data_IF_213451989432
#
_entry.id   IF_213451989432
#
_cell.length_a   1.000
_cell.length_b   1.000
_cell.length_c   1.000
_cell.angle_alpha   90.00
_cell.angle_beta   90.00
_cell.angle_gamma   90.00
#
_symmetry.space_group_name_H-M   'P 1'
#
loop_
_entity.id
_entity.type
_entity.pdbx_description
1 polymer ?
#
# COMPACT_ATOMS: atom_id res chain seq x y z
N UNK A 1 32.40 7.19 -25.70
CA UNK A 1 31.24 6.43 -26.37
C UNK A 1 31.13 5.97 -25.06
N UNK A 2 32.43 5.19 -24.16
CA UNK A 2 32.24 3.98 -23.16
C UNK A 2 31.65 5.33 -21.79
N UNK A 3 32.01 6.33 -21.95
CA UNK A 3 32.01 6.86 -20.98
C UNK A 3 30.89 7.54 -20.19
N UNK A 4 29.51 7.81 -21.79
CA UNK A 4 28.43 7.88 -21.22
C UNK A 4 27.52 6.82 -21.01
N UNK A 5 27.90 5.58 -21.35
CA UNK A 5 27.10 4.29 -20.43
C UNK A 5 27.21 4.09 -19.44
N UNK A 6 28.52 4.07 -18.73
CA UNK A 6 28.53 4.15 -17.33
C UNK A 6 28.37 5.08 -16.62
N UNK A 7 27.59 6.34 -17.21
CA UNK A 7 26.90 7.70 -16.47
C UNK A 7 25.58 7.25 -16.18
N UNK A 8 25.30 6.60 -17.55
CA UNK A 8 24.02 5.92 -17.24
C UNK A 8 23.57 5.00 -16.64
N UNK A 9 24.51 4.24 -16.50
CA UNK A 9 24.27 2.68 -15.55
C UNK A 9 24.63 2.93 -14.35
N UNK A 10 25.09 4.03 -14.18
CA UNK A 10 25.76 4.49 -12.54
C UNK A 10 23.99 5.35 -12.12
N UNK A 11 23.56 6.27 -13.23
CA UNK A 11 21.97 6.67 -12.91
C UNK A 11 21.15 5.58 -12.52
N UNK A 12 20.78 4.70 -13.45
CA UNK A 12 19.78 3.85 -12.58
C UNK A 12 20.41 2.93 -11.51
N UNK A 13 21.33 2.51 -11.12
CA UNK A 13 22.09 1.97 -9.94
C UNK A 13 21.52 2.56 -9.01
N UNK A 14 21.61 4.32 -9.24
CA UNK A 14 21.41 5.76 -8.60
C UNK A 14 19.83 5.71 -8.15
N UNK A 15 18.89 5.34 -9.16
CA UNK A 15 17.87 5.72 -9.20
C UNK A 15 16.91 4.18 -8.38
N UNK A 16 17.30 2.91 -9.06
CA UNK A 16 16.61 1.96 -8.02
C UNK A 16 17.61 1.72 -6.68
N UNK A 17 18.44 2.05 -5.85
CA UNK A 17 18.61 2.42 -4.60
C UNK A 17 17.66 3.15 -4.21
N UNK A 18 17.33 4.87 -4.87
CA UNK A 18 17.25 5.46 -3.98
C UNK A 18 15.11 5.36 -3.74
N UNK A 19 14.42 4.11 -4.56
CA UNK A 19 12.84 3.37 -4.53
C UNK A 19 12.99 2.67 -3.37
N UNK A 20 14.22 2.41 -2.85
CA UNK A 20 14.51 1.44 -1.54
C UNK A 20 14.17 1.68 -0.33
N UNK A 21 14.48 3.60 -0.42
CA UNK A 21 14.98 4.20 1.28
C UNK A 21 13.71 4.87 1.76
N UNK A 22 12.20 4.75 0.67
CA UNK A 22 11.22 5.61 1.21
C UNK A 22 9.69 4.46 1.49
N UNK A 23 9.78 5.24 2.78
CA UNK A 23 8.74 4.26 3.38
C UNK A 23 7.48 5.19 3.21
N UNK A 24 6.36 4.81 3.55
CA UNK A 24 4.91 5.29 3.28
C UNK A 24 4.53 4.35 4.05
N UNK A 25 3.71 5.43 4.82
CA UNK A 25 2.51 4.79 5.98
C UNK A 25 1.12 6.13 5.58
N UNK A 26 -0.07 5.46 5.39
CA UNK A 26 -1.17 5.45 5.18
C UNK A 26 -1.78 6.18 6.16
N UNK A 27 -2.82 7.02 6.13
CA UNK A 27 -3.86 7.22 6.74
C UNK A 27 -5.05 7.63 6.76
N UNK A 28 -5.68 6.82 6.12
CA UNK A 28 -6.91 7.22 4.70
C UNK A 28 -6.52 7.70 3.83
N UNK A 29 -6.48 8.90 3.60
CA UNK A 29 -6.10 9.63 2.76
C UNK A 29 -4.75 10.79 2.47
N UNK A 30 -4.05 10.58 4.04
CA UNK A 30 -3.15 11.35 4.36
C UNK A 30 -2.17 10.35 4.40
N UNK A 31 -0.91 11.00 4.35
CA UNK A 31 0.37 10.00 4.81
C UNK A 31 1.58 10.19 5.88
N UNK A 32 1.84 10.04 6.22
CA UNK A 32 3.95 10.20 6.89
C UNK A 32 4.62 9.17 5.74
N UNK A 33 5.85 9.94 5.50
CA UNK A 33 6.62 9.73 4.30
C UNK A 33 8.54 9.78 5.36
N UNK A 34 8.85 8.81 5.66
CA UNK A 34 10.18 8.54 5.79
C UNK A 34 11.06 8.38 4.69
N UNK A 35 11.61 9.53 4.82
CA UNK A 35 12.60 9.14 3.43
C UNK A 35 14.00 9.83 3.49
N UNK A 36 15.21 10.33 2.37
CA UNK A 36 16.39 10.42 3.05
C UNK A 36 16.38 12.10 2.96
N UNK A 37 17.14 13.13 3.81
CA UNK A 37 17.14 14.24 3.28
C UNK A 37 17.43 15.31 1.71
N UNK A 38 17.93 14.38 0.74
CA UNK A 38 17.44 14.52 -0.70
C UNK A 38 16.33 14.02 -1.15
N UNK A 39 15.74 13.06 -0.76
CA UNK A 39 14.53 12.73 -0.98
C UNK A 39 13.41 13.59 -0.81
N UNK A 40 13.52 14.21 0.44
CA UNK A 40 12.49 15.28 0.82
C UNK A 40 12.67 16.62 0.73
N UNK A 41 13.88 17.66 0.26
CA UNK A 41 13.79 18.51 -0.57
C UNK A 41 13.34 18.71 -2.35
N UNK A 42 13.45 17.22 -2.52
CA UNK A 42 13.06 16.54 -4.18
C UNK A 42 11.23 16.54 -4.15
N UNK A 43 10.29 16.63 -3.09
CA UNK A 43 9.75 15.96 -3.37
C UNK A 43 8.09 17.39 -3.16
N UNK A 44 8.49 18.30 -2.63
CA UNK A 44 7.38 19.32 -2.67
C UNK A 44 7.84 20.49 -1.65
N UNK A 45 7.89 21.42 -2.24
CA UNK A 45 8.32 22.64 -1.72
C UNK A 45 7.61 23.17 -0.19
N UNK A 46 6.57 22.94 -0.45
CA UNK A 46 5.67 23.05 0.87
C UNK A 46 5.76 22.27 1.90
N UNK A 47 6.03 21.38 1.70
CA UNK A 47 5.83 20.08 2.63
C UNK A 47 6.27 20.20 4.35
N UNK A 48 5.40 20.39 5.00
CA UNK A 48 5.95 19.80 6.52
C UNK A 48 6.60 18.96 6.84
N UNK A 49 8.10 19.04 7.06
CA UNK A 49 8.88 18.21 7.89
C UNK A 49 8.70 17.88 9.07
N UNK A 50 9.13 16.65 9.69
CA UNK A 50 9.21 17.11 11.21
C UNK A 50 10.49 16.15 11.57
N UNK A 51 10.95 16.94 12.07
CA UNK A 51 12.84 16.41 12.67
C UNK A 51 12.61 15.93 14.50
N UNK A 52 12.68 15.11 14.47
CA UNK A 52 12.55 14.30 15.82
C UNK A 52 14.18 14.29 16.55
N UNK A 53 14.22 14.40 17.69
CA UNK A 53 15.36 14.44 18.85
C UNK A 53 15.51 13.03 18.71
N UNK A 54 14.87 12.90 19.40
CA UNK A 54 14.29 10.83 20.29
C UNK A 54 13.05 10.29 19.80
N UNK A 55 13.30 9.41 20.11
CA UNK A 55 12.33 8.05 19.45
C UNK A 55 11.09 8.63 19.86
N UNK A 56 10.91 8.83 21.25
CA UNK A 56 9.38 9.18 21.79
C UNK A 56 9.09 10.22 20.93
N UNK A 57 9.36 10.73 20.65
CA UNK A 57 8.81 11.86 19.60
C UNK A 57 7.54 11.43 18.37
N UNK A 58 8.00 10.44 18.26
CA UNK A 58 7.47 9.37 16.77
C UNK A 58 6.15 9.57 17.28
N UNK A 59 5.76 8.79 18.30
CA UNK A 59 4.38 8.22 18.77
C UNK A 59 3.82 9.90 19.22
N UNK A 60 4.65 10.73 19.92
CA UNK A 60 3.42 12.64 19.77
C UNK A 60 3.28 12.82 18.37
N UNK A 61 4.15 12.19 16.93
CA UNK A 61 3.82 13.00 16.11
C UNK A 61 2.94 12.27 15.40
N UNK A 62 2.22 10.90 15.89
CA UNK A 62 1.31 10.28 15.20
C UNK A 62 -0.26 10.88 15.64
N UNK A 63 -0.01 11.07 17.08
CA UNK A 63 -1.32 11.77 17.57
C UNK A 63 -1.66 13.42 17.09
N UNK A 64 -0.52 13.88 16.72
CA UNK A 64 -0.63 14.94 16.27
C UNK A 64 -0.99 15.35 14.88
N UNK A 65 -0.41 14.59 14.45
CA UNK A 65 -1.10 14.22 12.49
C UNK A 65 -2.73 14.08 12.87
N UNK A 66 -2.89 13.13 13.44
CA UNK A 66 -4.24 12.05 13.48
C UNK A 66 -4.92 14.14 14.01
N UNK A 67 -4.87 14.52 14.88
CA UNK A 67 -5.82 15.35 15.15
C UNK A 67 -5.80 16.55 14.21
N UNK A 68 -4.72 16.86 13.76
CA UNK A 68 -4.55 18.01 12.09
C UNK A 68 -5.85 17.50 11.02
N UNK A 69 -6.44 18.22 11.06
CA UNK A 69 -7.57 18.50 9.46
C UNK A 69 -6.73 18.98 8.62
N UNK A 70 -5.85 19.75 8.87
CA UNK A 70 -4.85 20.37 7.96
C UNK A 70 -3.49 20.17 7.37
N UNK A 71 -3.11 18.83 8.20
CA UNK A 71 -1.87 17.99 7.17
C UNK A 71 -2.16 16.43 6.49
N UNK A 72 -2.24 16.85 5.35
CA UNK A 72 -2.20 15.62 4.12
C UNK A 72 -1.24 15.18 4.01
N UNK A 73 0.46 15.71 4.38
CA UNK A 73 1.48 14.90 4.68
C UNK A 73 2.29 15.33 5.04
N UNK A 74 3.28 14.35 5.68
CA UNK A 74 4.46 14.91 6.63
C UNK A 74 5.74 13.85 5.85
N UNK A 75 6.64 14.71 5.64
CA UNK A 75 8.19 13.90 5.56
C UNK A 75 8.82 13.60 6.43
N UNK A 76 9.57 12.25 7.27
CA UNK A 76 10.65 12.90 7.92
C UNK A 76 11.86 12.50 7.51
N UNK A 77 12.42 13.42 7.03
CA UNK A 77 14.05 13.34 6.34
C UNK A 77 14.70 12.19 7.25
N UNK A 78 15.65 11.44 6.77
CA UNK A 78 16.63 10.75 7.73
C UNK A 78 17.74 10.08 7.34
N UNK A 79 18.84 10.30 8.00
CA UNK A 79 19.98 9.36 7.43
C UNK A 79 19.67 8.08 7.39
N UNK A 80 18.94 7.54 8.16
CA UNK A 80 18.44 5.88 8.28
C UNK A 80 17.38 6.04 8.46
N UNK A 81 16.61 5.88 7.17
CA UNK A 81 14.68 5.99 6.69
C UNK A 81 14.60 4.50 7.55
N UNK A 82 15.48 3.40 7.07
CA UNK A 82 15.44 2.27 7.85
C UNK A 82 15.41 2.24 9.44
N UNK A 83 15.78 2.30 9.92
CA UNK A 83 16.04 2.44 11.74
C UNK A 83 15.09 3.43 11.88
N UNK A 84 14.64 5.16 11.54
CA UNK A 84 13.75 5.41 11.70
C UNK A 84 11.75 4.64 11.45
N UNK A 85 12.12 4.11 10.30
CA UNK A 85 10.91 3.00 9.95
C UNK A 85 10.62 2.38 11.07
N UNK A 86 11.76 1.39 11.39
CA UNK A 86 11.20 0.14 12.23
C UNK A 86 10.61 1.30 13.90
N UNK A 87 11.62 2.50 13.84
CA UNK A 87 11.55 2.93 15.29
C UNK A 87 10.02 2.90 15.49
N UNK A 88 9.05 4.16 14.14
CA UNK A 88 7.93 4.02 13.92
C UNK A 88 7.06 2.94 14.26
N UNK A 89 6.93 1.83 13.80
CA UNK A 89 6.78 0.40 13.92
C UNK A 89 6.40 -0.44 15.25
N UNK A 90 7.79 -0.03 16.10
CA UNK A 90 7.36 -0.19 17.06
C UNK A 90 6.27 0.67 18.22
N UNK A 91 6.05 1.83 17.66
CA UNK A 91 4.68 1.94 18.59
C UNK A 91 3.31 2.44 18.09
N UNK A 92 3.23 1.07 17.12
CA UNK A 92 2.09 0.41 16.58
C UNK A 92 1.98 -0.75 17.12
N UNK A 93 0.90 -1.65 17.24
CA UNK A 93 0.39 -3.15 16.92
C UNK A 93 0.50 -2.87 15.92
N UNK A 94 1.24 -3.63 14.92
CA UNK A 94 1.57 -4.76 13.91
C UNK A 94 0.85 -5.59 13.53
N UNK A 95 0.25 -5.34 12.38
CA UNK A 95 -0.95 -6.47 11.68
C UNK A 95 -0.36 -7.03 10.29
N UNK A 96 -0.73 -8.07 9.84
CA UNK A 96 0.05 -8.34 8.56
C UNK A 96 -1.75 -8.76 8.14
N UNK A 97 -1.25 -8.51 6.61
CA UNK A 97 -2.74 -9.03 5.69
C UNK A 97 -2.30 -8.89 4.41
N UNK A 98 -3.20 -9.63 3.24
CA UNK A 98 -2.50 -9.60 2.39
C UNK A 98 -3.46 -9.93 0.79
N UNK A 99 -3.59 -9.33 0.16
CA UNK A 99 -4.56 -9.71 -1.09
C UNK A 99 -4.28 -9.89 -2.77
N UNK A 100 -5.25 -9.28 -3.74
CA UNK A 100 -4.34 -9.48 -4.75
C UNK A 100 -5.02 -8.57 -5.54
N UNK A 101 -4.35 -8.27 -6.94
CA UNK A 101 -4.68 -7.51 -7.88
C UNK A 101 -4.76 -8.60 -8.82
N UNK A 102 -5.83 -9.23 -9.13
CA UNK A 102 -6.49 -10.01 -10.01
C UNK A 102 -7.02 -9.37 -11.41
N UNK A 103 -6.41 -10.13 -12.19
CA UNK A 103 -6.86 -9.90 -13.82
C UNK A 103 -7.58 -11.29 -14.06
N UNK A 104 -8.06 -11.04 -15.18
CA UNK A 104 -8.84 -12.10 -16.05
C UNK A 104 -8.44 -12.71 -17.05
N UNK A 105 -8.96 -13.49 -17.97
CA UNK A 105 -8.09 -13.61 -19.56
C UNK A 105 -8.48 -12.61 -20.31
N UNK A 106 -9.28 -11.81 -20.15
CA UNK A 106 -9.74 -10.45 -21.25
C UNK A 106 -9.27 -9.42 -20.62
N UNK A 107 -8.07 -9.39 -19.89
CA UNK A 107 -7.54 -8.07 -19.31
C UNK A 107 -8.15 -7.23 -18.44
N UNK A 108 -8.92 -7.69 -17.89
CA UNK A 108 -10.17 -7.38 -17.00
C UNK A 108 -9.42 -7.20 -15.26
N UNK A 109 -9.85 -6.29 -14.25
CA UNK A 109 -9.25 -6.56 -13.04
C UNK A 109 -10.32 -6.23 -11.98
N UNK A 110 -9.87 -7.55 -10.86
CA UNK A 110 -11.16 -7.44 -10.15
C UNK A 110 -11.25 -6.47 -8.79
N UNK A 111 -12.44 -5.75 -8.67
CA UNK A 111 -12.67 -4.32 -7.55
C UNK A 111 -13.52 -4.80 -6.84
N UNK A 112 -13.44 -4.51 -5.37
CA UNK A 112 -14.50 -4.24 -4.62
C UNK A 112 -15.30 -3.18 -4.66
N UNK A 113 -16.34 -3.06 -3.58
CA UNK A 113 -16.67 -1.64 -3.16
C UNK A 113 -17.04 -1.90 -1.72
N UNK A 114 -16.59 -1.13 -1.11
CA UNK A 114 -16.47 -1.06 0.39
C UNK A 114 -16.63 0.31 0.97
N UNK A 115 -17.56 0.64 1.84
CA UNK A 115 -17.12 2.18 2.67
C UNK A 115 -17.48 3.30 1.22
N UNK A 116 -18.46 2.80 0.61
CA UNK A 116 -18.20 3.67 -0.80
C UNK A 116 -17.51 4.10 -1.63
N UNK A 117 -15.68 3.67 -1.49
CA UNK A 117 -14.58 3.64 -1.92
C UNK A 117 -14.53 2.40 -2.81
N UNK A 118 -13.78 2.34 -3.93
CA UNK A 118 -13.30 1.34 -3.96
C UNK A 118 -11.86 0.51 -4.22
N UNK A 119 -11.68 -0.38 -4.18
CA UNK A 119 -10.75 -0.93 -3.63
C UNK A 119 -10.12 -3.12 -4.28
N UNK A 120 -9.31 -3.33 -3.58
CA UNK A 120 -8.95 -4.31 -3.86
C UNK A 120 -8.86 -5.53 -2.87
N UNK A 121 -9.86 -7.07 -3.13
CA UNK A 121 -9.65 -7.82 -2.28
C UNK A 121 -8.51 -8.11 -1.24
N UNK A 122 -8.86 -8.15 0.20
CA UNK A 122 -7.30 -8.46 1.35
C UNK A 122 -8.02 -8.67 2.48
N UNK A 123 -7.30 -9.41 3.13
CA UNK A 123 -8.04 -9.18 4.95
C UNK A 123 -6.84 -9.93 5.31
N UNK A 124 -7.08 -10.37 6.68
CA UNK A 124 -5.86 -10.22 7.94
C UNK A 124 -4.98 -11.31 7.47
N UNK A 125 -3.87 -11.91 8.08
CA UNK A 125 -3.31 -13.02 7.95
C UNK A 125 -4.02 -13.74 9.45
N UNK A 126 -4.43 -14.90 8.85
CA UNK A 126 -4.46 -15.79 10.44
C UNK A 126 -3.15 -16.83 11.36
N UNK A 127 -3.17 -16.78 12.61
CA UNK A 127 -2.41 -17.62 13.31
C UNK A 127 -1.64 -18.88 12.41
N UNK A 128 -0.53 -18.36 11.99
CA UNK A 128 0.29 -20.08 11.57
C UNK A 128 -0.31 -19.98 10.00
N UNK A 129 -0.61 -18.64 9.58
CA UNK A 129 -0.85 -19.22 7.89
C UNK A 129 0.47 -18.49 7.19
N UNK A 130 0.59 -18.80 6.01
CA UNK A 130 1.45 -18.42 4.97
C UNK A 130 0.97 -16.82 4.24
N UNK A 131 1.76 -15.71 4.20
CA UNK A 131 1.18 -14.88 3.75
C UNK A 131 0.77 -14.71 2.05
N UNK A 132 1.07 -15.87 1.59
CA UNK A 132 0.65 -15.73 -0.14
C UNK A 132 -0.69 -16.95 -0.10
N UNK A 133 -1.40 -17.31 0.94
CA UNK A 133 -2.04 -18.75 1.31
C UNK A 133 -3.21 -16.86 1.81
N UNK A 134 -3.08 -16.49 2.81
CA UNK A 134 -3.54 -15.20 2.84
C UNK A 134 -4.48 -15.18 1.77
N UNK A 135 -3.38 -13.99 0.90
CA UNK A 135 -3.86 -13.26 0.03
C UNK A 135 -4.82 -14.39 -0.85
N UNK A 136 -4.76 -15.05 -1.26
CA UNK A 136 -5.73 -16.29 -2.26
C UNK A 136 -6.78 -16.76 -1.65
N UNK A 137 -6.92 -17.09 0.17
CA UNK A 137 -8.60 -16.90 0.79
C UNK A 137 -8.84 -15.96 0.63
N UNK A 138 -8.20 -14.78 1.61
CA UNK A 138 -9.43 -12.98 1.08
C UNK A 138 -9.63 -13.32 -0.08
N UNK A 139 -9.02 -12.99 -1.22
CA UNK A 139 -9.58 -12.84 -2.58
C UNK A 139 -11.02 -14.24 -2.62
N UNK A 140 -11.11 -14.91 -2.59
CA UNK A 140 -11.85 -16.05 -2.15
C UNK A 140 -12.69 -15.87 -1.61
N UNK A 141 -12.94 -15.63 -0.27
CA UNK A 141 -13.98 -15.09 0.40
C UNK A 141 -14.62 -14.10 0.26
N UNK A 142 -14.00 -12.87 0.02
CA UNK A 142 -14.11 -11.28 -0.20
C UNK A 142 -15.32 -11.12 -1.64
N UNK A 143 -14.82 -12.47 -2.75
CA UNK A 143 -15.08 -12.30 -4.26
C UNK A 143 -15.73 -12.97 -4.48
N UNK A 144 -15.56 -14.54 -3.78
CA UNK A 144 -16.25 -15.53 -4.25
C UNK A 144 -15.41 -16.73 -5.41
N UNK A 145 -14.00 -15.96 -5.76
CA UNK A 145 -13.70 -16.07 -6.55
C UNK A 145 -12.58 -17.38 -6.38
N UNK A 146 -12.92 -18.53 -7.01
CA UNK A 146 -11.80 -19.66 -6.84
C UNK A 146 -10.80 -19.86 -7.90
N UNK A 147 -9.76 -20.54 -7.76
CA UNK A 147 -8.91 -21.48 -8.70
C UNK A 147 -7.84 -20.52 -9.22
N UNK A 148 -7.37 -19.12 -8.23
CA UNK A 148 -6.49 -17.94 -8.90
C UNK A 148 -4.91 -19.07 -8.71
N UNK A 149 -4.35 -18.50 -9.43
CA UNK A 149 -3.27 -18.53 -9.86
C UNK A 149 -2.27 -17.15 -9.42
N UNK A 150 -1.41 -17.88 -8.09
CA UNK A 150 -0.88 -17.19 -7.42
C UNK A 150 0.30 -16.38 -8.53
N UNK A 151 0.97 -15.23 -8.93
CA UNK A 151 1.97 -14.86 -9.37
C UNK A 151 3.10 -13.63 -8.13
N UNK A 152 3.69 -12.95 -8.63
CA UNK A 152 4.55 -12.32 -7.96
C UNK A 152 4.08 -11.29 -6.81
N UNK A 153 5.03 -10.55 -6.12
CA UNK A 153 4.74 -9.88 -5.03
C UNK A 153 4.74 -8.59 -5.70
N UNK A 154 3.79 -7.85 -6.04
CA UNK A 154 3.92 -6.40 -6.40
C UNK A 154 4.44 -5.43 -5.22
N UNK A 155 3.47 -5.15 -4.71
CA UNK A 155 4.35 -4.24 -3.30
C UNK A 155 3.99 -4.55 -1.79
N UNK A 156 4.48 -3.94 -1.10
CA UNK A 156 3.93 -4.04 0.61
C UNK A 156 3.41 -2.69 0.34
N UNK A 157 2.10 -2.29 1.04
CA UNK A 157 1.31 -1.25 1.34
C UNK A 157 1.24 -0.80 3.42
N UNK A 158 2.40 -0.06 3.90
CA UNK A 158 1.30 0.35 5.17
C UNK A 158 -0.08 1.54 5.50
N UNK A 159 -0.67 0.56 6.62
CA UNK A 159 -1.99 1.41 6.72
C UNK A 159 -1.69 1.61 8.19
N UNK A 160 -2.04 3.07 8.53
CA UNK A 160 -2.24 3.06 10.01
C UNK A 160 -3.67 3.17 10.13
N UNK A 161 -4.27 2.88 11.48
CA UNK A 161 -5.49 2.62 12.11
C UNK A 161 -5.70 2.95 13.61
N UNK A 162 -6.72 3.54 13.95
CA UNK A 162 -7.03 3.22 15.38
C UNK A 162 -8.05 1.75 15.91
N UNK A 163 -8.28 1.34 16.66
CA UNK A 163 -9.07 0.45 16.77
C UNK A 163 -8.40 -0.30 18.55
N UNK A 164 -9.33 -0.44 18.95
CA UNK A 164 -9.58 -1.06 20.51
C UNK A 164 -8.20 -0.14 21.63
N UNK A 165 -8.83 1.36 21.48
CA UNK A 165 -7.27 1.83 22.14
C UNK A 165 -6.21 2.17 21.88
N UNK A 166 -5.74 1.48 20.47
CA UNK A 166 -4.76 1.46 20.06
C UNK A 166 -4.64 1.70 18.79
N UNK A 167 -2.63 2.24 18.20
CA UNK A 167 -2.81 2.35 16.85
C UNK A 167 -2.20 1.00 16.45
N UNK A 168 -2.81 0.68 15.05
CA UNK A 168 -2.42 -0.51 14.39
C UNK A 168 -1.71 0.14 13.18
N UNK A 169 -0.67 -1.17 12.86
CA UNK A 169 -0.31 -0.78 11.69
C UNK A 169 -0.06 -1.90 11.12
N UNK A 170 -0.97 -2.03 9.70
CA UNK A 170 -1.30 -3.08 8.64
C UNK A 170 -0.40 -3.11 7.88
N UNK A 171 0.65 -4.28 7.53
CA UNK A 171 1.21 -4.17 6.35
C UNK A 171 0.60 -5.41 5.33
N UNK A 172 0.09 -4.96 4.24
CA UNK A 172 -0.64 -5.46 3.33
C UNK A 172 0.08 -5.91 2.20
N UNK A 173 0.66 -7.51 2.08
CA UNK A 173 1.07 -7.84 0.73
C UNK A 173 0.50 -8.07 0.18
N UNK A 174 0.54 -7.56 -1.53
CA UNK A 174 0.10 -7.48 -2.80
C UNK A 174 0.52 -8.26 -3.62
N UNK A 175 -0.28 -9.23 -3.75
CA UNK A 175 0.01 -10.03 -5.22
C UNK A 175 -0.03 -9.72 -6.37
N UNK A 176 0.10 -10.01 -7.42
CA UNK A 176 -0.87 -10.72 -9.03
C UNK A 176 -1.10 -11.76 -8.69
N UNK A 177 -2.48 -11.69 -9.02
CA UNK A 177 -3.20 -13.01 -9.93
C UNK A 177 -3.61 -12.91 -10.61
N UNK A 178 -3.73 -14.13 -11.53
CA UNK A 178 -4.59 -14.70 -12.52
C UNK A 178 -5.81 -15.18 -12.15
N UNK A 179 -6.94 -14.83 -12.84
CA UNK A 179 -8.21 -16.02 -13.11
C UNK A 179 -8.49 -16.24 -15.01
N UNK A 180 -8.66 -17.22 -14.44
CA UNK A 180 -8.85 -18.21 -15.50
C UNK A 180 -10.19 -18.85 -16.07
N UNK A 181 -11.17 -18.70 -15.34
CA UNK A 181 -12.36 -19.36 -15.09
C UNK A 181 -13.83 -18.34 -15.26
N UNK A 182 -14.57 -18.23 -15.96
CA UNK A 182 -15.61 -17.31 -15.76
C UNK A 182 -16.33 -17.72 -13.85
N UNK A 183 -16.79 -17.17 -13.37
CA UNK A 183 -17.72 -17.46 -12.32
C UNK A 183 -18.25 -15.93 -12.05
N UNK A 184 -19.42 -16.16 -11.17
CA UNK A 184 -20.65 -15.23 -10.80
C UNK A 184 -19.70 -14.48 -9.69
N UNK A 185 -19.52 -13.35 -9.49
CA UNK A 185 -18.47 -12.41 -8.41
C UNK A 185 -19.83 -12.66 -7.22
N UNK A 186 -19.68 -13.18 -6.16
CA UNK A 186 -20.32 -13.33 -4.98
C UNK A 186 -19.76 -12.07 -3.75
N UNK A 187 -19.95 -10.57 -3.72
CA UNK A 187 -19.68 -9.98 -2.73
C UNK A 187 -19.70 -10.22 -0.92
N UNK A 188 -19.10 -10.09 -0.16
CA UNK A 188 -19.14 -10.84 1.21
C UNK A 188 -19.65 -9.64 1.62
N UNK A 189 -20.88 -9.82 2.01
CA UNK A 189 -21.48 -8.36 2.56
C UNK A 189 -21.37 -8.46 4.36
N UNK A 190 -21.08 -9.27 4.92
CA UNK A 190 -20.80 -9.59 6.36
C UNK A 190 -19.51 -8.76 6.71
N UNK A 191 -18.75 -7.84 5.79
CA UNK A 191 -17.57 -7.39 5.55
C UNK A 191 -17.63 -5.93 4.91
N UNK A 192 -19.20 -5.62 5.07
CA UNK A 192 -19.34 -3.86 4.17
C UNK A 192 -18.60 -3.97 2.59
N UNK A 193 -18.87 -5.39 1.93
CA UNK A 193 -18.30 -5.73 0.52
C UNK A 193 -19.65 -5.59 0.03
N UNK A 194 -19.98 -3.67 -0.42
CA UNK A 194 -21.26 -3.84 -1.50
C UNK A 194 -21.00 -3.79 -2.69
N UNK A 195 -20.08 -4.79 -3.71
CA UNK A 195 -20.07 -5.09 -4.99
C UNK A 195 -18.77 -5.50 -5.30
N UNK A 196 -18.56 -6.60 -5.82
CA UNK A 196 -17.72 -6.99 -6.84
C UNK A 196 -18.05 -6.70 -7.97
N UNK A 197 -16.20 -6.45 -8.86
CA UNK A 197 -16.77 -5.90 -10.43
C UNK A 197 -15.52 -6.31 -11.10
N UNK A 198 -15.51 -6.68 -12.72
CA UNK A 198 -14.63 -6.89 -13.50
C UNK A 198 -14.48 -5.50 -14.18
N UNK A 199 -13.46 -4.77 -14.08
CA UNK A 199 -13.33 -3.59 -14.75
C UNK A 199 -12.40 -3.61 -15.74
N UNK A 200 -12.75 -3.22 -17.00
CA UNK A 200 -11.46 -3.25 -18.42
C UNK A 200 -10.68 -1.84 -17.80
N UNK A 201 -9.07 -2.37 -18.44
CA UNK A 201 -8.30 -1.17 -18.02
C UNK A 201 -8.27 0.08 -18.67
N UNK A 202 -9.03 0.30 -19.41
CA UNK A 202 -9.84 1.54 -20.36
C UNK A 202 -10.49 1.77 -19.23
N UNK A 203 -11.11 1.18 -18.66
CA UNK A 203 -12.01 1.60 -17.57
C UNK A 203 -11.71 2.00 -16.02
N UNK A 204 -11.00 1.87 -15.95
CA UNK A 204 -9.87 1.95 -14.61
C UNK A 204 -9.85 3.58 -14.46
N UNK A 205 -9.63 4.42 -14.82
CA UNK A 205 -9.52 6.15 -14.35
C UNK A 205 -10.29 6.51 -13.48
N UNK A 206 -11.77 6.49 -13.40
CA UNK A 206 -12.62 6.64 -12.43
C UNK A 206 -12.75 5.94 -11.49
N UNK A 207 -12.34 4.84 -11.68
CA UNK A 207 -12.09 3.61 -10.37
C UNK A 207 -11.23 3.99 -9.36
N UNK A 208 -9.94 4.82 -9.98
CA UNK A 208 -8.85 5.00 -9.56
C UNK A 208 -9.04 6.29 -8.71
N UNK A 209 -10.06 7.11 -9.12
CA UNK A 209 -10.47 8.13 -8.97
C UNK A 209 -10.65 8.10 -7.30
N UNK A 210 -12.10 7.02 -7.40
CA UNK A 210 -12.11 7.26 -5.90
C UNK A 210 -11.83 5.81 -5.10
N UNK A 211 -10.50 6.17 -4.90
CA UNK A 211 -9.64 4.96 -4.23
C UNK A 211 -9.10 5.55 -3.03
N UNK A 212 -8.45 4.25 -2.09
CA UNK A 212 -7.63 4.69 -1.54
C UNK A 212 -6.14 5.10 -2.18
N UNK A 213 -5.36 6.22 -1.71
CA UNK A 213 -3.80 6.41 -2.13
C UNK A 213 -2.84 4.82 -2.08
N UNK A 214 -3.28 3.94 -0.85
CA UNK A 214 -2.20 2.87 -1.01
C UNK A 214 -2.92 2.27 -2.26
N UNK A 215 -4.01 1.73 -2.68
CA UNK A 215 -4.68 1.07 -3.64
C UNK A 215 -4.01 1.68 -4.85
N UNK A 216 -3.88 3.28 -5.45
CA UNK A 216 -3.00 3.79 -6.33
C UNK A 216 -1.68 3.37 -6.52
N UNK A 217 -0.93 3.03 -5.48
CA UNK A 217 0.39 2.38 -5.50
C UNK A 217 0.68 1.49 -6.05
N UNK A 218 -0.60 0.50 -5.46
CA UNK A 218 -0.40 -1.56 -5.98
C UNK A 218 -0.75 -0.94 -7.75
N UNK A 219 -1.68 -0.35 -8.48
CA UNK A 219 -1.95 -0.59 -9.78
C UNK A 219 -0.75 0.58 -10.23
N UNK A 220 0.46 1.19 -10.15
CA UNK A 220 1.46 2.09 -9.99
C UNK A 220 2.67 0.96 -10.33
N UNK A 221 2.82 0.06 -9.06
CA UNK A 221 3.68 -0.77 -8.68
C UNK A 221 3.37 -1.69 -9.60
N UNK A 222 2.28 -2.26 -9.96
CA UNK A 222 1.81 -3.01 -11.05
C UNK A 222 2.32 -2.96 -12.17
N UNK A 223 2.87 -1.55 -12.81
CA UNK A 223 2.89 -0.65 -14.53
C UNK A 223 1.21 -0.90 -15.00
N UNK A 224 0.62 -0.95 -14.57
CA UNK A 224 -1.40 -0.95 -15.43
C UNK A 224 -1.62 0.16 -15.63
#
# INVERSE_FOLDING_TARGET
MFHCLLQKTLNLQKWTRIQTLMHKIYFDKRSIIICTPEEAALSDPNAVEFHFGRKSEIGELVCLFEKSDTLDKIYIPSDDPEGCYRALCGEFREVNAAGGLVVNRRGDYLLIRRDGLWDLPKGHQEPGEDISVTALREVQEETGVDNLELGDLICITDHCYWRNNMWHLKHTWWYMMHYMTPVDLTPQTEEDITKAAWVAKSSLPPFLKNTYPSIKKVFLSAKV
#
